data_IF_666206975912
#
_entry.id   IF_666206975912
#
_cell.length_a   1.000
_cell.length_b   1.000
_cell.length_c   1.000
_cell.angle_alpha   90.00
_cell.angle_beta   90.00
_cell.angle_gamma   90.00
#
_symmetry.space_group_name_H-M   'P 1'
#
loop_
_entity.id
_entity.type
_entity.pdbx_description
1 polymer ?
#
# COMPACT_ATOMS: atom_id res chain seq x y z
N UNK A 1 38.74 33.83 41.60
CA UNK A 1 38.20 32.64 41.49
C UNK A 1 37.44 32.12 42.30
N UNK A 2 36.49 31.51 42.30
CA UNK A 2 35.82 30.83 40.96
C UNK A 2 34.46 31.65 40.12
N UNK A 3 34.32 31.13 39.15
CA UNK A 3 32.99 31.29 38.11
C UNK A 3 31.87 30.41 38.33
N UNK A 4 30.47 31.28 38.21
CA UNK A 4 29.63 29.97 38.25
C UNK A 4 29.32 29.68 36.85
N UNK A 5 29.67 27.91 36.10
CA UNK A 5 29.26 27.38 35.40
C UNK A 5 27.95 27.11 35.39
N UNK A 6 27.24 27.87 34.51
CA UNK A 6 25.46 27.83 33.87
C UNK A 6 25.88 25.89 33.61
N UNK A 7 25.76 24.69 34.24
CA UNK A 7 25.11 23.45 33.28
C UNK A 7 23.86 23.60 32.96
N UNK A 8 23.95 23.63 31.15
CA UNK A 8 22.83 23.52 30.88
C UNK A 8 22.58 22.01 30.44
N UNK A 9 21.57 21.13 31.03
CA UNK A 9 21.21 19.81 30.68
C UNK A 9 20.70 19.63 29.25
N UNK A 10 21.28 19.47 28.19
CA UNK A 10 20.59 19.55 27.43
C UNK A 10 20.07 17.61 26.75
N UNK A 11 19.09 17.59 27.40
CA UNK A 11 18.32 16.45 27.21
C UNK A 11 18.05 16.23 25.61
N UNK A 12 19.22 15.48 25.50
CA UNK A 12 18.91 14.23 23.84
C UNK A 12 17.96 13.48 23.97
N UNK A 13 16.66 14.13 23.62
CA UNK A 13 15.39 12.90 23.15
C UNK A 13 15.82 12.46 21.89
N UNK A 14 16.34 10.99 21.96
CA UNK A 14 16.53 10.00 21.00
C UNK A 14 15.16 9.46 20.56
N UNK A 15 14.57 10.37 19.69
CA UNK A 15 13.24 9.84 18.85
C UNK A 15 13.86 8.60 18.25
N UNK A 16 13.38 7.17 18.66
CA UNK A 16 13.91 5.96 18.24
C UNK A 16 12.93 5.63 17.04
N UNK A 17 13.14 6.18 15.73
CA UNK A 17 12.70 5.84 14.88
C UNK A 17 12.06 4.50 15.26
N UNK A 18 10.84 4.15 15.38
CA UNK A 18 10.54 2.99 15.41
C UNK A 18 10.36 2.23 14.09
N UNK A 19 11.11 1.18 13.62
CA UNK A 19 11.15 0.32 12.25
C UNK A 19 9.87 -0.26 12.89
N UNK A 20 8.73 -0.43 12.09
CA UNK A 20 8.26 -1.20 11.97
C UNK A 20 7.08 -1.47 10.70
N UNK A 21 6.59 -2.16 10.65
CA UNK A 21 6.66 -3.64 9.51
C UNK A 21 5.45 -4.18 8.88
N UNK A 22 4.57 -3.77 8.02
CA UNK A 22 3.67 -3.88 7.27
C UNK A 22 3.59 -3.61 5.90
N UNK A 23 3.76 -4.05 5.25
CA UNK A 23 3.42 -3.41 3.61
C UNK A 23 2.70 -4.51 2.86
N UNK A 24 1.96 -3.58 1.85
CA UNK A 24 0.99 -4.17 0.64
C UNK A 24 2.22 -4.12 -0.54
N UNK A 25 2.25 -5.43 -0.87
CA UNK A 25 3.24 -5.99 -1.94
C UNK A 25 2.69 -6.17 -3.34
N UNK A 26 1.70 -6.52 -3.33
CA UNK A 26 0.94 -6.80 -4.44
C UNK A 26 -0.42 -6.78 -4.27
N UNK A 27 -1.61 -6.09 -5.39
CA UNK A 27 -2.68 -6.15 -5.37
C UNK A 27 -3.38 -6.05 -6.87
N UNK A 28 -4.54 -7.42 -6.87
CA UNK A 28 -4.97 -7.91 -7.94
C UNK A 28 -6.43 -7.16 -8.02
N UNK A 29 -6.98 -6.48 -9.18
CA UNK A 29 -8.55 -6.21 -8.73
C UNK A 29 -9.39 -7.37 -9.11
N UNK A 30 -10.94 -7.89 -8.62
CA UNK A 30 -11.73 -8.70 -8.98
C UNK A 30 -12.02 -8.77 -10.94
N UNK A 31 -11.86 -7.89 -11.71
CA UNK A 31 -11.83 -7.56 -12.96
C UNK A 31 -10.85 -7.34 -13.61
N UNK A 32 -9.24 -8.38 -12.51
CA UNK A 32 -7.73 -7.89 -12.90
C UNK A 32 -6.74 -6.79 -12.95
N UNK A 33 -6.40 -7.07 -13.49
CA UNK A 33 -4.88 -5.75 -13.14
C UNK A 33 -4.35 -6.00 -12.16
N UNK A 34 -3.09 -5.13 -12.21
CA UNK A 34 -1.72 -5.38 -10.88
C UNK A 34 -1.73 -3.90 -10.44
N UNK A 35 -1.40 -3.88 -9.29
CA UNK A 35 -0.77 -3.15 -8.57
C UNK A 35 0.55 -3.24 -7.29
N UNK A 36 1.09 -2.20 -6.95
CA UNK A 36 1.56 -2.51 -5.48
C UNK A 36 1.35 -0.88 -4.79
N UNK A 37 1.72 -1.03 -3.62
CA UNK A 37 1.90 0.04 -2.81
C UNK A 37 2.93 1.41 -3.47
N UNK A 38 2.50 2.50 -3.23
CA UNK A 38 3.31 3.73 -3.31
C UNK A 38 4.27 3.36 -2.62
N UNK A 39 6.14 3.29 -2.82
CA UNK A 39 6.75 3.46 -2.40
C UNK A 39 7.42 2.40 -2.38
N UNK A 40 7.03 1.31 -2.27
CA UNK A 40 7.55 0.07 -2.78
C UNK A 40 9.06 -0.28 -4.08
N UNK A 41 9.94 -1.06 -3.43
CA UNK A 41 10.77 -0.95 -4.02
C UNK A 41 11.09 -2.07 -4.97
N UNK A 42 10.20 -3.09 -4.60
CA UNK A 42 9.78 -4.63 -4.89
C UNK A 42 11.17 -5.46 -4.72
N UNK A 43 11.63 -6.44 -5.50
CA UNK A 43 13.05 -7.35 -5.10
C UNK A 43 14.47 -6.58 -4.38
N UNK A 44 14.23 -5.58 -4.81
CA UNK A 44 15.66 -4.49 -4.23
C UNK A 44 15.52 -4.78 -2.41
N UNK A 45 14.19 -5.05 -1.85
CA UNK A 45 14.39 -4.83 -0.43
C UNK A 45 14.16 -6.23 -0.12
N UNK A 46 15.72 -6.82 1.09
CA UNK A 46 15.88 -8.07 0.89
C UNK A 46 14.23 -8.45 2.11
N UNK A 47 14.05 -9.80 1.84
CA UNK A 47 12.53 -10.49 3.21
C UNK A 47 13.33 -10.16 4.10
N UNK A 48 14.29 -11.05 4.36
CA UNK A 48 15.31 -11.24 5.14
C UNK A 48 16.33 -10.66 5.89
N UNK A 49 16.31 -10.26 7.12
CA UNK A 49 18.03 -9.55 7.51
C UNK A 49 17.66 -8.65 8.78
N UNK A 50 18.20 -7.91 9.11
CA UNK A 50 18.34 -6.63 9.68
C UNK A 50 17.21 -5.76 9.29
N UNK A 51 16.11 -5.37 10.26
CA UNK A 51 15.09 -4.40 9.71
C UNK A 51 15.45 -2.87 9.14
N UNK A 52 16.84 -2.34 9.29
CA UNK A 52 17.02 -1.28 8.57
C UNK A 52 17.34 -1.51 7.39
N UNK A 53 17.50 -2.72 6.63
CA UNK A 53 17.85 -3.43 5.20
C UNK A 53 16.11 -3.76 4.30
N UNK A 54 15.39 -4.89 5.80
CA UNK A 54 14.18 -5.40 4.80
C UNK A 54 13.17 -4.45 5.02
N UNK A 55 13.04 -2.94 5.49
CA UNK A 55 11.73 -2.16 5.46
C UNK A 55 12.30 -1.09 5.26
N UNK A 56 12.64 -0.36 4.60
CA UNK A 56 13.22 0.61 3.78
C UNK A 56 12.06 1.22 2.65
N UNK A 57 11.05 -0.14 2.57
CA UNK A 57 9.50 0.40 1.80
C UNK A 57 8.31 -0.15 2.31
N UNK A 58 8.70 -0.06 3.48
CA UNK A 58 7.24 0.01 4.76
C UNK A 58 6.70 1.37 5.05
N UNK A 59 5.61 1.70 3.87
CA UNK A 59 4.69 3.22 4.23
C UNK A 59 4.27 2.99 5.94
N UNK A 60 4.92 4.26 6.49
CA UNK A 60 3.94 4.72 7.92
C UNK A 60 3.59 5.81 8.30
N UNK A 61 1.97 5.64 8.21
CA UNK A 61 1.11 7.17 8.34
C UNK A 61 1.82 7.62 9.59
N UNK A 62 1.09 9.08 9.72
CA UNK A 62 1.49 9.98 11.28
C UNK A 62 -0.08 9.42 12.20
N UNK A 63 -0.98 9.06 12.02
CA UNK A 63 -2.30 9.08 12.85
C UNK A 63 -2.88 8.12 12.70
N UNK A 64 -3.45 7.11 13.91
CA UNK A 64 -3.96 5.53 13.76
C UNK A 64 -5.33 5.74 12.92
N UNK A 65 -6.05 6.46 13.08
CA UNK A 65 -7.27 6.68 12.23
C UNK A 65 -7.00 6.55 10.79
N UNK A 66 -7.51 5.83 10.32
CA UNK A 66 -7.64 5.48 8.61
C UNK A 66 -7.87 6.97 7.93
N UNK A 67 -9.08 7.35 8.45
CA UNK A 67 -9.63 8.89 7.25
C UNK A 67 -8.82 9.78 7.72
N UNK A 68 -7.50 9.78 7.86
CA UNK A 68 -6.80 11.11 7.42
C UNK A 68 -5.80 10.94 6.54
N UNK A 69 -5.54 12.22 6.25
CA UNK A 69 -5.18 12.54 4.82
C UNK A 69 -3.48 11.86 4.66
N UNK A 70 -2.89 12.02 3.95
CA UNK A 70 -1.80 11.74 3.26
C UNK A 70 -1.77 10.55 2.94
N UNK A 71 -0.17 10.24 1.83
CA UNK A 71 0.21 9.06 1.32
C UNK A 71 1.13 8.35 2.12
N UNK A 72 1.53 8.66 3.44
CA UNK A 72 2.76 8.20 4.38
C UNK A 72 4.35 8.90 3.70
N UNK A 73 5.10 7.89 4.56
CA UNK A 73 6.23 7.84 4.30
C UNK A 73 6.88 6.66 4.13
N UNK A 74 8.23 6.28 3.22
CA UNK A 74 8.91 4.92 3.72
C UNK A 74 10.09 5.70 3.94
N UNK A 75 10.67 4.73 4.53
CA UNK A 75 12.46 4.89 5.03
C UNK A 75 13.53 5.70 4.00
N UNK A 76 13.38 4.27 2.76
CA UNK A 76 14.16 4.53 1.59
C UNK A 76 13.90 5.64 0.55
N UNK A 77 12.51 5.98 0.22
CA UNK A 77 11.76 6.84 -0.41
C UNK A 77 11.78 7.73 0.08
N UNK A 78 11.37 8.79 1.03
CA UNK A 78 10.70 9.46 2.24
C UNK A 78 9.35 9.89 2.16
N UNK A 79 9.07 10.97 1.74
CA UNK A 79 7.24 11.02 1.82
C UNK A 79 6.94 10.39 0.64
N UNK A 80 5.74 9.46 0.71
CA UNK A 80 5.34 8.97 -0.38
C UNK A 80 4.92 10.18 -1.16
N UNK A 81 4.14 10.46 -2.20
CA UNK A 81 4.00 11.26 -3.55
C UNK A 81 2.91 10.74 -4.45
N UNK A 82 1.60 11.02 -5.04
CA UNK A 82 0.93 10.86 -6.11
C UNK A 82 1.70 9.98 -7.24
N UNK A 83 2.65 11.06 -7.30
CA UNK A 83 3.47 10.77 -8.66
C UNK A 83 4.08 9.35 -8.43
N UNK A 84 4.59 8.87 -7.17
CA UNK A 84 5.12 7.61 -7.17
C UNK A 84 4.35 6.43 -7.95
N UNK A 85 3.14 6.23 -8.13
CA UNK A 85 2.26 5.86 -8.73
C UNK A 85 2.98 5.14 -10.06
N UNK A 86 3.50 6.21 -10.95
CA UNK A 86 4.76 5.80 -12.09
C UNK A 86 6.01 4.72 -11.38
N UNK A 87 6.45 4.76 -10.51
CA UNK A 87 7.52 3.74 -10.01
C UNK A 87 6.82 2.52 -9.67
N UNK A 88 5.61 2.30 -8.80
CA UNK A 88 4.43 1.28 -8.36
C UNK A 88 4.64 0.70 -9.72
N UNK A 89 4.09 1.20 -11.03
CA UNK A 89 3.09 0.64 -12.30
C UNK A 89 4.49 0.16 -13.20
N UNK A 90 5.82 0.55 -12.79
CA UNK A 90 6.82 -0.11 -13.33
C UNK A 90 7.38 -1.86 -12.81
N UNK A 91 6.98 -1.86 -11.17
CA UNK A 91 6.75 -2.82 -10.74
C UNK A 91 5.84 -3.90 -11.08
N UNK A 92 4.33 -3.67 -11.29
CA UNK A 92 3.40 -4.20 -11.48
C UNK A 92 3.27 -4.37 -12.80
N UNK A 93 3.57 -3.17 -13.81
CA UNK A 93 2.92 -3.44 -15.29
C UNK A 93 2.01 -2.20 -15.31
N UNK A 94 1.53 -1.83 -16.51
CA UNK A 94 1.06 -0.49 -16.80
C UNK A 94 -0.69 -0.64 -16.42
N UNK A 95 -1.70 -1.89 -16.50
CA UNK A 95 -2.70 -2.37 -16.47
C UNK A 95 -2.99 -2.27 -14.43
N UNK A 96 -3.39 -0.89 -13.77
CA UNK A 96 -3.79 -1.08 -12.47
C UNK A 96 -4.85 -2.15 -12.79
N UNK A 97 -5.01 -2.32 -11.01
CA UNK A 97 -6.57 -2.77 -10.45
C UNK A 97 -7.84 -2.26 -10.84
N UNK A 98 -8.20 -3.46 -11.33
CA UNK A 98 -9.48 -3.14 -11.71
C UNK A 98 -10.88 -3.89 -11.22
N UNK A 99 -11.49 -2.71 -10.71
CA UNK A 99 -12.63 -3.08 -9.72
C UNK A 99 -13.84 -2.98 -10.31
N UNK A 100 -14.91 -3.86 -10.41
CA UNK A 100 -16.35 -4.35 -10.74
C UNK A 100 -17.02 -2.83 -10.43
N UNK A 101 -17.71 -1.84 -10.80
CA UNK A 101 -18.62 -1.11 -10.63
C UNK A 101 -19.64 -1.36 -9.63
N UNK A 102 -20.36 -2.38 -10.21
CA UNK A 102 -21.92 -2.82 -8.70
C UNK A 102 -20.73 -3.30 -7.35
N UNK A 103 -20.12 -3.16 -6.96
CA UNK A 103 -19.28 -3.70 -6.05
C UNK A 103 -18.25 -4.59 -6.28
N UNK A 104 -16.91 -4.34 -5.97
CA UNK A 104 -15.67 -5.47 -6.28
C UNK A 104 -15.14 -5.15 -5.20
N UNK A 105 -13.87 -5.98 -5.49
CA UNK A 105 -12.70 -6.03 -4.63
C UNK A 105 -11.36 -6.24 -5.33
N UNK A 106 -10.30 -5.40 -4.29
CA UNK A 106 -8.81 -5.59 -4.13
C UNK A 106 -8.79 -6.96 -3.14
N UNK A 107 -8.12 -7.91 -3.99
CA UNK A 107 -6.73 -8.91 -3.12
C UNK A 107 -5.59 -9.15 -3.06
N UNK A 108 -4.68 -8.83 -2.19
CA UNK A 108 -3.56 -8.94 -2.27
C UNK A 108 -2.67 -9.67 -1.06
N UNK A 109 -1.31 -9.19 -0.70
CA UNK A 109 -0.58 -9.84 -0.24
C UNK A 109 -0.54 -9.19 0.70
N UNK A 110 -0.22 -8.64 2.11
CA UNK A 110 0.25 -8.06 3.20
C UNK A 110 1.08 -8.82 3.86
N UNK A 111 2.07 -8.06 3.74
CA UNK A 111 4.07 -8.47 4.28
C UNK A 111 4.07 -7.95 5.50
N UNK A 112 4.31 -8.76 6.76
CA UNK A 112 4.50 -8.81 7.95
C UNK A 112 6.02 -8.86 7.91
N UNK A 113 6.63 -7.92 8.32
CA UNK A 113 8.26 -8.27 8.53
C UNK A 113 8.78 -8.38 10.04
N UNK A 114 7.70 -7.58 10.92
CA UNK A 114 7.99 -7.46 12.06
C UNK A 114 6.72 -7.71 13.10
N UNK A 115 6.48 -8.33 13.98
CA UNK A 115 5.15 -8.38 15.22
C UNK A 115 4.12 -7.14 15.09
N UNK A 116 4.19 -6.20 14.86
CA UNK A 116 3.95 -4.69 15.42
C UNK A 116 3.47 -3.67 14.11
N UNK A 117 3.52 -4.59 12.07
CA UNK A 117 2.94 -4.21 11.35
C UNK A 117 1.97 -5.26 11.32
N UNK A 118 1.40 -6.27 12.26
CA UNK A 118 0.49 -7.34 12.02
C UNK A 118 -0.97 -6.18 12.05
N UNK A 119 -1.85 -6.99 11.42
CA UNK A 119 -3.57 -6.24 11.84
C UNK A 119 -4.05 -6.30 12.93
N UNK A 120 -5.72 -6.03 13.17
CA UNK A 120 -6.08 -5.86 12.52
C UNK A 120 -5.93 -4.75 11.33
N UNK A 121 -6.53 -4.77 10.05
CA UNK A 121 -6.03 -3.72 8.99
C UNK A 121 -7.45 -2.55 8.68
N UNK A 122 -7.61 -1.50 8.37
CA UNK A 122 -8.53 -1.08 7.82
C UNK A 122 -7.96 0.05 6.43
N UNK A 123 -9.37 0.21 6.31
CA UNK A 123 -9.01 0.63 4.70
C UNK A 123 -10.01 2.04 4.49
N UNK A 124 -9.35 3.15 3.25
CA UNK A 124 -10.29 4.15 3.41
C UNK A 124 -9.73 4.53 1.35
N UNK A 125 -10.57 4.98 0.78
CA UNK A 125 -10.72 5.31 -0.58
C UNK A 125 -10.58 6.96 -0.76
N UNK A 126 -9.59 7.43 -1.40
CA UNK A 126 -9.74 8.76 -1.87
C UNK A 126 -9.86 8.53 -3.62
N UNK A 127 -11.47 8.97 -3.95
CA UNK A 127 -11.58 9.24 -5.24
C UNK A 127 -10.98 9.58 -6.34
N UNK A 128 -10.24 10.68 -5.54
CA UNK A 128 -9.61 12.51 -6.27
C UNK A 128 -7.83 11.91 -6.43
N UNK A 129 -7.65 11.27 -5.63
CA UNK A 129 -6.34 10.45 -5.92
C UNK A 129 -5.06 11.47 -5.75
N UNK A 130 -6.06 11.93 -4.49
CA UNK A 130 -4.46 13.38 -4.10
C UNK A 130 -3.90 13.01 -2.60
N UNK A 131 -4.72 11.94 -1.65
CA UNK A 131 -4.53 11.18 -0.67
C UNK A 131 -5.01 12.45 0.62
N UNK A 132 -6.80 12.47 -0.01
CA UNK A 132 -7.61 13.30 0.91
C UNK A 132 -8.34 12.03 1.14
N UNK A 133 -8.24 11.25 2.00
CA UNK A 133 -8.50 10.61 2.40
C UNK A 133 -9.91 10.64 4.17
N UNK A 134 -9.48 11.66 4.79
CA UNK A 134 -10.27 12.25 5.40
C UNK A 134 -11.70 12.73 5.14
N UNK A 135 -12.24 13.01 3.84
CA UNK A 135 -13.26 12.84 2.79
C UNK A 135 -13.81 11.81 2.41
N UNK A 136 -12.72 10.41 2.42
CA UNK A 136 -13.19 9.87 1.37
C UNK A 136 -14.30 8.99 1.66
N UNK A 137 -14.36 7.56 1.54
CA UNK A 137 -14.89 6.38 1.59
C UNK A 137 -14.49 4.87 2.16
N UNK A 138 -14.91 4.85 2.97
CA UNK A 138 -14.10 3.64 3.69
C UNK A 138 -14.36 2.00 3.06
N UNK A 139 -13.85 1.10 3.03
CA UNK A 139 -13.70 0.04 2.33
C UNK A 139 -13.80 -0.65 3.53
N UNK A 140 -14.11 -2.01 3.03
CA UNK A 140 -14.77 -3.28 4.29
C UNK A 140 -13.50 -4.09 4.17
N UNK A 141 -12.91 -4.79 5.22
CA UNK A 141 -12.41 -5.36 5.14
C UNK A 141 -12.62 -7.16 4.89
N UNK A 142 -12.72 -7.75 3.79
CA UNK A 142 -13.67 -9.26 3.77
C UNK A 142 -12.13 -10.55 4.24
N UNK A 143 -11.08 -10.30 3.92
CA UNK A 143 -10.29 -11.17 4.25
C UNK A 143 -9.29 -10.16 5.21
N UNK A 144 -8.86 -10.41 6.33
CA UNK A 144 -8.12 -9.33 6.90
C UNK A 144 -6.76 -9.79 7.37
N UNK A 145 -5.82 -9.08 7.84
CA UNK A 145 -4.77 -9.30 8.42
C UNK A 145 -4.54 -9.64 9.72
N UNK A 146 -3.84 -11.16 10.45
CA UNK A 146 -4.26 -11.63 11.56
C UNK A 146 -3.09 -10.68 12.30
N UNK A 147 -3.47 -10.00 13.58
CA UNK A 147 -3.17 -9.36 14.95
C UNK A 147 -3.87 -9.16 15.77
N UNK A 148 -3.69 -8.82 16.60
CA UNK A 148 -4.33 -8.18 18.11
C UNK A 148 -3.62 -6.55 18.54
N UNK A 149 -4.58 -5.84 17.73
CA UNK A 149 -3.66 -4.27 18.05
C UNK A 149 -2.33 -4.34 17.13
N UNK A 150 -2.43 -4.41 16.51
CA UNK A 150 -0.97 -4.59 15.13
C UNK A 150 -0.09 -5.30 16.05
N UNK A 151 -0.45 -6.38 16.34
CA UNK A 151 0.41 -7.49 17.55
C UNK A 151 0.02 -8.77 17.06
N UNK A 152 1.30 -9.35 16.17
CA UNK A 152 1.24 -10.98 16.14
C UNK A 152 2.22 -11.80 16.72
N UNK A 153 2.56 -12.72 16.95
CA UNK A 153 3.71 -13.70 17.74
C UNK A 153 4.64 -14.08 16.23
N UNK A 154 6.41 -14.19 16.54
CA UNK A 154 6.76 -14.19 15.74
C UNK A 154 6.49 -15.55 14.91
N UNK A 155 5.82 -16.88 15.55
CA UNK A 155 5.72 -17.47 14.45
C UNK A 155 4.24 -17.25 13.80
N UNK A 156 3.39 -16.39 13.59
CA UNK A 156 2.02 -16.03 13.01
C UNK A 156 0.41 -16.29 13.78
N UNK A 157 1.26 -16.69 14.75
CA UNK A 157 -0.11 -16.93 16.03
C UNK A 157 -0.50 -15.68 16.60
N UNK A 158 -2.06 -15.03 16.48
CA UNK A 158 -2.08 -13.71 17.37
C UNK A 158 -2.13 -14.37 19.27
N UNK A 159 -1.67 -13.30 19.85
CA UNK A 159 -1.57 -13.29 21.15
C UNK A 159 -2.82 -13.31 21.73
N UNK A 160 -2.90 -14.32 22.90
CA UNK A 160 -4.08 -14.26 23.65
C UNK A 160 -4.01 -12.96 24.76
N UNK A 161 -3.03 -12.67 24.60
CA UNK A 161 -2.86 -11.44 25.90
C UNK A 161 -1.46 -10.42 25.47
N UNK A 162 -1.47 -9.37 25.59
CA UNK A 162 -0.64 -8.69 25.48
C UNK A 162 0.54 -8.63 26.68
N UNK A 163 1.67 -8.92 25.57
CA UNK A 163 2.87 -9.30 26.29
C UNK A 163 3.29 -7.79 26.93
N UNK A 164 3.29 -7.51 27.98
CA UNK A 164 3.94 -6.17 28.27
C UNK A 164 5.26 -5.87 28.68
N UNK A 165 5.98 -7.19 28.50
CA UNK A 165 7.31 -7.35 28.71
C UNK A 165 8.49 -7.55 27.65
N UNK A 166 7.66 -7.21 26.67
CA UNK A 166 8.77 -7.47 25.13
C UNK A 166 8.39 -6.12 24.19
N UNK A 167 9.23 -5.13 24.80
CA UNK A 167 9.21 -3.70 24.54
C UNK A 167 9.94 -3.55 23.16
N UNK A 168 10.33 -5.06 22.23
CA UNK A 168 10.83 -4.54 20.76
C UNK A 168 9.88 -6.06 20.00
N UNK A 169 9.43 -5.45 18.85
CA UNK A 169 9.22 -5.91 17.54
C UNK A 169 10.23 -7.23 17.06
N UNK A 170 9.65 -8.59 17.45
CA UNK A 170 10.17 -9.86 16.63
C UNK A 170 9.55 -9.86 15.18
N UNK A 171 11.06 -10.45 14.67
CA UNK A 171 11.12 -10.98 12.81
C UNK A 171 9.85 -11.94 12.93
N UNK A 172 9.15 -11.72 11.94
CA UNK A 172 8.12 -12.35 11.89
C UNK A 172 8.19 -12.46 10.54
N UNK A 173 8.40 -12.00 9.03
CA UNK A 173 8.70 -12.12 7.90
C UNK A 173 7.61 -13.22 7.00
N UNK A 174 6.23 -12.68 6.80
CA UNK A 174 5.61 -13.55 6.70
C UNK A 174 4.43 -12.65 5.55
N UNK A 175 4.15 -13.87 4.71
CA UNK A 175 2.83 -12.82 3.80
C UNK A 175 1.59 -13.68 4.33
N UNK A 176 0.50 -12.25 4.26
CA UNK A 176 -0.81 -13.19 4.90
C UNK A 176 -1.84 -12.20 3.47
N UNK A 177 -2.62 -12.93 3.08
CA UNK A 177 -3.77 -13.03 2.39
C UNK A 177 -4.57 -11.04 2.62
N UNK A 178 -4.79 -10.43 2.04
CA UNK A 178 -5.50 -9.42 2.38
C UNK A 178 -7.00 -9.50 1.02
N UNK A 179 -7.96 -9.33 1.94
CA UNK A 179 -8.78 -9.19 0.65
C UNK A 179 -9.93 -7.78 1.21
N UNK A 180 -10.44 -6.91 0.19
CA UNK A 180 -10.73 -5.75 0.30
C UNK A 180 -11.54 -5.50 -0.30
N UNK A 181 -13.28 -5.45 0.26
CA UNK A 181 -14.59 -4.88 -0.62
C UNK A 181 -14.47 -3.01 -1.00
N UNK A 182 -14.45 -3.11 -2.14
CA UNK A 182 -14.94 -1.64 -2.84
C UNK A 182 -16.59 -1.53 -2.89
N UNK A 183 -17.07 -0.80 -1.78
CA UNK A 183 -18.48 -0.05 -1.73
C UNK A 183 -18.92 0.02 -3.64
N UNK A 184 -20.03 -0.62 -3.56
CA UNK A 184 -21.20 -0.53 -5.10
C UNK A 184 -21.29 1.36 -5.06
N UNK A 185 -21.35 1.86 -6.11
CA UNK A 185 -21.08 3.19 -6.58
C UNK A 185 -19.72 4.17 -6.67
N UNK A 186 -18.77 3.39 -5.65
CA UNK A 186 -17.59 3.99 -6.26
C UNK A 186 -17.24 4.48 -7.34
N UNK A 187 -16.58 5.78 -6.96
CA UNK A 187 -16.04 6.67 -8.29
C UNK A 187 -14.87 6.96 -8.19
N UNK A 188 -13.94 7.16 -9.57
CA UNK A 188 -12.62 7.34 -9.30
C UNK A 188 -12.66 8.42 -10.49
N UNK A 189 -12.06 9.44 -9.83
CA UNK A 189 -11.51 10.90 -11.07
C UNK A 189 -9.87 11.18 -10.51
N UNK A 190 -9.45 10.48 -10.22
CA UNK A 190 -8.31 11.05 -10.33
C UNK A 190 -7.16 10.79 -11.24
N UNK A 191 -6.47 11.64 -11.95
CA UNK A 191 -5.19 12.03 -13.11
C UNK A 191 -4.20 11.38 -12.70
N UNK A 192 -3.55 10.55 -12.12
CA UNK A 192 -2.09 10.39 -11.55
C UNK A 192 -0.95 9.87 -12.72
N UNK A 193 0.11 9.79 -13.22
CA UNK A 193 0.93 9.29 -13.89
C UNK A 193 0.83 9.04 -15.13
N UNK A 194 -0.47 9.90 -16.07
CA UNK A 194 -0.56 9.37 -17.04
C UNK A 194 -1.71 8.67 -17.23
N UNK A 195 -2.16 8.32 -16.27
CA UNK A 195 -3.52 7.34 -15.70
C UNK A 195 -4.77 8.15 -15.38
N UNK A 196 -6.01 8.21 -15.81
CA UNK A 196 -7.03 8.44 -15.73
C UNK A 196 -7.98 7.99 -15.20
N UNK A 197 -8.83 8.48 -14.25
CA UNK A 197 -9.94 7.90 -13.34
C UNK A 197 -9.35 7.15 -12.35
N UNK A 198 -8.60 7.27 -11.70
CA UNK A 198 -7.71 6.44 -10.35
C UNK A 198 -8.18 6.61 -9.38
N UNK A 199 -8.58 6.00 -8.69
CA UNK A 199 -8.66 5.98 -6.76
C UNK A 199 -7.63 5.47 -5.98
N UNK A 200 -7.57 6.50 -5.06
CA UNK A 200 -6.36 5.56 -4.29
C UNK A 200 -7.20 4.65 -3.03
N UNK A 201 -6.54 3.83 -2.68
CA UNK A 201 -6.93 3.23 -0.87
C UNK A 201 -5.65 3.22 -0.18
N UNK A 202 -5.87 4.02 0.78
CA UNK A 202 -5.08 3.46 1.97
C UNK A 202 -5.15 2.09 2.64
N UNK A 203 -3.85 1.28 3.25
CA UNK A 203 -4.56 0.16 3.87
C UNK A 203 -3.46 0.22 5.03
N UNK A 204 -4.14 0.33 6.42
CA UNK A 204 -2.88 0.18 7.28
C UNK A 204 -3.55 -0.04 8.72
N UNK A 205 -3.10 -0.23 9.37
CA UNK A 205 -3.12 -0.86 11.08
C UNK A 205 -3.47 0.10 11.90
N UNK A 206 -3.92 -0.07 13.04
CA UNK A 206 -4.04 0.85 14.31
C UNK A 206 -2.71 1.12 15.42
N UNK A 207 -1.50 1.01 14.69
CA UNK A 207 -0.72 0.91 15.82
C UNK A 207 0.32 2.33 16.08
N UNK A 208 0.33 2.83 17.15
CA UNK A 208 0.80 4.28 17.92
C UNK A 208 2.26 4.17 17.62
N UNK A 209 2.83 3.21 17.37
CA UNK A 209 4.01 3.39 16.76
C UNK A 209 4.20 3.88 15.36
N UNK A 210 3.39 3.83 14.70
CA UNK A 210 3.04 3.95 13.33
C UNK A 210 2.28 3.30 12.49
N UNK A 211 1.05 3.75 12.11
CA UNK A 211 0.03 2.90 11.41
C UNK A 211 1.09 2.84 10.58
N UNK A 212 1.10 1.31 10.10
CA UNK A 212 2.01 0.19 8.87
C UNK A 212 0.89 -0.22 7.75
N UNK A 213 1.34 -0.11 6.48
CA UNK A 213 0.43 -0.62 5.33
C UNK A 213 1.37 0.14 3.83
N UNK A 214 0.42 0.15 2.83
CA UNK A 214 0.28 1.23 1.97
C UNK A 214 -0.45 2.01 1.42
N UNK A 215 -0.47 2.81 0.67
CA UNK A 215 -1.50 3.63 -0.09
C UNK A 215 -1.37 2.23 -1.76
N UNK A 216 -2.21 2.12 -2.13
CA UNK A 216 -2.48 1.03 -3.72
C UNK A 216 -3.56 2.05 -4.70
N UNK A 217 -3.23 2.31 -5.92
CA UNK A 217 -3.96 2.58 -6.74
C UNK A 217 -4.80 1.44 -7.51
N UNK A 218 -5.86 2.18 -7.74
CA UNK A 218 -6.63 1.00 -8.66
C UNK A 218 -7.38 2.01 -9.75
N UNK A 219 -8.49 1.58 -10.45
CA UNK A 219 -9.51 1.58 -11.11
C UNK A 219 -10.96 1.34 -11.31
N UNK A 220 -11.68 1.96 -11.26
CA UNK A 220 -13.12 1.17 -11.51
C UNK A 220 -13.66 0.26 -13.21
N UNK A 221 -13.53 -0.98 -12.93
CA UNK A 221 -13.26 -1.52 -14.82
C UNK A 221 -14.11 -0.92 -15.71
N UNK A 222 -15.55 -0.59 -15.53
CA UNK A 222 -16.63 0.41 -16.84
C UNK A 222 -15.76 1.98 -16.85
N UNK A 223 -14.75 2.39 -16.08
CA UNK A 223 -14.34 3.52 -16.90
C UNK A 223 -12.94 3.54 -17.64
N UNK A 224 -12.22 2.48 -17.91
CA UNK A 224 -10.89 2.12 -17.86
C UNK A 224 -11.18 2.10 -19.75
N UNK A 225 -12.48 1.82 -20.25
CA UNK A 225 -12.54 2.00 -21.70
C UNK A 225 -12.10 3.22 -22.60
N UNK A 226 -11.35 4.03 -21.83
CA UNK A 226 -10.31 4.90 -22.66
C UNK A 226 -8.80 4.48 -23.05
N UNK A 227 -8.19 3.76 -22.25
CA UNK A 227 -6.99 3.67 -23.00
C UNK A 227 -6.72 2.43 -23.59
N UNK A 228 -7.77 2.06 -24.90
CA UNK A 228 -7.15 1.91 -26.23
C UNK A 228 -6.15 2.68 -26.69
N UNK A 229 -5.00 2.42 -26.44
CA UNK A 229 -3.75 2.62 -27.65
C UNK A 229 -4.30 1.34 -28.78
N UNK A 230 -5.04 2.78 -29.91
CA UNK A 230 -5.15 1.12 -30.89
C UNK A 230 -4.26 0.38 -31.59
N UNK A 231 -4.21 -0.94 -31.09
CA UNK A 231 -4.01 -2.32 -31.76
C UNK A 231 -3.72 -1.90 -33.29
N UNK A 232 -2.88 -1.33 -34.12
CA UNK A 232 -3.16 -1.25 -35.73
C UNK A 232 -3.61 -2.17 -36.47
N UNK A 233 -5.01 -2.00 -36.93
CA UNK A 233 -5.67 -2.98 -37.78
C UNK A 233 -4.52 -3.30 -38.98
N UNK A 234 -3.83 -3.86 -38.57
CA UNK A 234 -3.33 -4.89 -40.34
C UNK A 234 -4.24 -5.14 -41.23
N UNK A 235 -4.49 -4.26 -41.87
CA UNK A 235 -5.63 -4.56 -43.51
C UNK A 235 -5.03 -5.58 -43.89
N UNK A 236 -5.65 -6.81 -43.78
CA UNK A 236 -5.07 -7.88 -44.50
C UNK A 236 -5.66 -7.60 -45.98
N UNK A 237 -4.20 -7.32 -46.92
CA UNK A 237 -4.11 -7.56 -48.10
C UNK A 237 -5.00 -8.89 -49.24
N UNK A 238 -5.66 -8.45 -49.49
CA UNK A 238 -6.39 -9.64 -50.18
C UNK A 238 -5.92 -9.98 -51.55
N UNK A 239 -4.78 -11.04 -51.63
CA UNK A 239 -4.39 -11.43 -53.07
C UNK A 239 -5.41 -11.80 -53.91
N UNK A 240 -5.16 -10.98 -54.91
CA UNK A 240 -5.97 -11.85 -56.41
C UNK A 240 -5.87 -12.70 -57.00
N UNK A 241 -6.40 -14.11 -56.96
CA UNK A 241 -6.81 -15.45 -57.29
C UNK A 241 -6.36 -15.46 -58.67
N UNK A 242 -4.97 -15.56 -59.39
CA UNK A 242 -5.09 -16.19 -60.92
C UNK A 242 -5.89 -17.33 -61.29
N UNK A 243 -6.83 -17.10 -61.46
CA UNK A 243 -7.73 -18.02 -62.66
C UNK A 243 -6.57 -18.41 -63.73
N UNK A 244 -5.79 -19.54 -64.44
CA UNK A 244 -5.42 -19.43 -65.60
C UNK A 244 -6.39 -21.13 -66.45
N UNK A 245 -6.49 -20.96 -67.27
CA UNK A 245 -7.61 -21.70 -68.26
C UNK A 245 -6.85 -23.32 -68.52
#
# INVERSE_FOLDING_TARGET
MPSFSSLIFTALVATTFVSAHGNVQVVTGDAGGNGTALGIQGGVVPGTGRNKVTEVDTTVFRKTDIATDGLGKTKGGGKNKAADLAAAMQLSGDTLPQVSASGGSISGTFHIVTTDGAGPVSAMIDPTATGNFASGVQANIMTDVPGNKGNIKANGVVPRMMSLLTKRAANVNMDFPIQIAVPAGTTCSGTVAGQSNVCFMKIANSNKAGPFGGVVAFQMADASAGNTTAAGAVKAAVLPRRFSA
#
